data_IF_524750823654
#
_entry.id   IF_524750823654
#
_cell.length_a   1.000
_cell.length_b   1.000
_cell.length_c   1.000
_cell.angle_alpha   90.00
_cell.angle_beta   90.00
_cell.angle_gamma   90.00
#
_symmetry.space_group_name_H-M   'P 1'
#
loop_
_entity.id
_entity.type
_entity.pdbx_description
1 polymer ?
#
# COMPACT_ATOMS: atom_id res chain seq x y z
N UNK A 1 -25.82 20.12 45.59
CA UNK A 1 -25.80 21.45 45.03
C UNK A 1 -24.16 21.31 45.42
N UNK A 2 -23.26 21.49 44.52
CA UNK A 2 -22.25 21.94 45.16
C UNK A 2 -21.59 23.59 45.69
N UNK A 3 -21.63 23.92 46.48
CA UNK A 3 -20.91 25.64 46.47
C UNK A 3 -19.68 25.28 45.86
N UNK A 4 -19.35 26.41 45.23
CA UNK A 4 -18.16 26.62 44.11
C UNK A 4 -16.86 27.26 45.45
N UNK A 5 -15.74 26.45 45.24
CA UNK A 5 -15.25 26.54 46.13
C UNK A 5 -14.17 28.60 46.21
N UNK A 6 -14.55 28.79 45.33
CA UNK A 6 -14.02 30.25 44.46
C UNK A 6 -14.89 30.86 45.30
N UNK A 7 -16.59 31.18 46.08
CA UNK A 7 -16.52 31.93 46.48
C UNK A 7 -16.33 31.59 48.41
N UNK A 8 -15.46 30.63 48.38
CA UNK A 8 -15.16 30.34 49.77
C UNK A 8 -13.47 31.07 50.25
N UNK A 9 -13.01 31.49 49.03
CA UNK A 9 -12.14 32.25 49.68
C UNK A 9 -11.85 33.05 50.99
N UNK A 10 -10.40 32.99 51.13
CA UNK A 10 -10.84 34.12 52.49
C UNK A 10 -10.28 34.89 52.37
N UNK A 11 -10.75 36.16 52.76
CA UNK A 11 -10.85 37.44 52.51
C UNK A 11 -9.35 38.43 52.01
N UNK A 12 -8.43 37.72 52.91
CA UNK A 12 -7.25 37.90 52.52
C UNK A 12 -6.53 37.24 51.56
N UNK A 13 -7.20 35.89 50.31
CA UNK A 13 -6.74 35.62 49.49
C UNK A 13 -6.95 35.50 48.24
N UNK A 14 -8.59 36.52 48.23
CA UNK A 14 -8.94 37.08 47.21
C UNK A 14 -8.01 37.91 46.07
N UNK A 15 -7.47 39.15 46.96
CA UNK A 15 -6.75 40.11 46.12
C UNK A 15 -5.33 39.83 45.19
N UNK A 16 -4.39 38.88 46.45
CA UNK A 16 -3.66 37.78 45.48
C UNK A 16 -3.63 37.17 44.18
N UNK A 17 -5.37 36.40 44.36
CA UNK A 17 -5.83 35.99 43.64
C UNK A 17 -6.82 36.43 42.30
N UNK A 18 -6.68 37.18 42.16
CA UNK A 18 -7.43 38.11 41.46
C UNK A 18 -5.69 38.78 40.28
N UNK A 19 -5.12 39.03 41.23
CA UNK A 19 -3.45 39.55 40.55
C UNK A 19 -3.04 37.88 39.87
N UNK A 20 -2.80 36.82 40.67
CA UNK A 20 -2.28 35.72 39.41
C UNK A 20 -3.07 35.23 38.14
N UNK A 21 -4.87 35.71 37.89
CA UNK A 21 -5.20 35.56 36.83
C UNK A 21 -5.41 36.57 36.00
N UNK A 22 -4.55 37.89 36.49
CA UNK A 22 -4.67 39.34 35.70
C UNK A 22 -6.05 40.21 35.71
N UNK A 23 -6.54 39.94 36.64
CA UNK A 23 -8.19 40.62 36.70
C UNK A 23 -7.44 41.41 37.41
N UNK A 24 -7.89 42.77 37.13
CA UNK A 24 -7.35 44.37 37.90
C UNK A 24 -8.56 44.14 39.00
N UNK A 25 -7.76 44.96 40.65
CA UNK A 25 -8.84 44.84 41.62
C UNK A 25 -9.31 46.36 41.30
N UNK A 26 -9.05 46.72 40.38
CA UNK A 26 -9.84 48.62 40.19
C UNK A 26 -10.58 48.74 38.88
N UNK A 27 -11.60 49.20 38.99
CA UNK A 27 -12.09 50.02 37.83
C UNK A 27 -12.00 51.22 37.95
N UNK A 28 -11.85 51.77 36.58
CA UNK A 28 -11.55 53.59 36.20
C UNK A 28 -13.57 54.04 36.33
N UNK A 29 -13.23 54.67 36.86
CA UNK A 29 -14.08 55.62 37.18
C UNK A 29 -14.34 56.39 35.82
N UNK A 30 -15.65 55.98 34.95
CA UNK A 30 -16.03 56.52 33.42
C UNK A 30 -16.62 58.48 33.83
N UNK A 31 -17.01 58.74 34.95
CA UNK A 31 -17.46 60.18 35.79
C UNK A 31 -16.12 60.40 36.71
N UNK A 32 -15.11 60.87 35.96
CA UNK A 32 -14.27 61.86 36.65
C UNK A 32 -14.77 62.93 37.35
N UNK A 33 -14.53 63.25 38.00
CA UNK A 33 -14.47 64.89 38.64
C UNK A 33 -14.35 65.42 38.06
N UNK A 34 -14.92 67.00 37.65
CA UNK A 34 -14.28 67.58 36.11
C UNK A 34 -13.28 68.55 36.93
N UNK A 35 -12.39 68.72 38.22
CA UNK A 35 -11.48 69.10 38.80
C UNK A 35 -10.49 68.12 39.29
N UNK A 36 -10.63 67.07 39.02
CA UNK A 36 -9.29 65.80 39.06
C UNK A 36 -8.64 66.12 37.47
N UNK A 37 -7.22 65.95 37.50
CA UNK A 37 -6.41 65.86 36.81
C UNK A 37 -6.05 64.11 36.49
N UNK A 38 -6.98 63.27 35.80
CA UNK A 38 -6.22 62.02 35.17
C UNK A 38 -7.40 60.91 35.09
N UNK A 39 -7.56 59.63 35.35
CA UNK A 39 -7.94 58.75 35.63
C UNK A 39 -8.35 58.57 37.15
N UNK A 40 -9.43 58.26 37.71
CA UNK A 40 -9.94 57.81 38.73
C UNK A 40 -10.28 56.80 39.01
N UNK A 41 -9.37 55.89 40.18
CA UNK A 41 -9.67 54.70 39.93
C UNK A 41 -10.42 53.84 41.32
N UNK A 42 -11.25 53.30 41.08
CA UNK A 42 -11.79 52.61 42.80
C UNK A 42 -12.20 51.07 42.86
N UNK A 43 -11.47 50.37 43.74
CA UNK A 43 -11.58 49.42 44.51
C UNK A 43 -12.82 48.76 43.61
N UNK A 44 -12.88 47.23 43.04
CA UNK A 44 -13.90 46.63 43.25
C UNK A 44 -14.65 45.74 43.97
N UNK A 45 -15.99 46.31 44.24
CA UNK A 45 -16.19 45.55 45.35
C UNK A 45 -15.88 43.82 45.67
N UNK A 46 -15.76 43.71 46.68
CA UNK A 46 -15.54 42.11 46.50
C UNK A 46 -16.36 40.91 46.33
N UNK A 47 -17.34 41.25 46.15
CA UNK A 47 -18.47 40.10 45.53
C UNK A 47 -18.33 40.47 43.90
N UNK A 48 -18.03 41.39 43.63
CA UNK A 48 -17.70 41.04 42.28
C UNK A 48 -16.23 40.55 41.57
N UNK A 49 -15.36 41.01 42.30
CA UNK A 49 -13.87 40.64 42.42
C UNK A 49 -14.56 38.87 42.39
N UNK A 50 -14.79 38.30 43.46
CA UNK A 50 -14.98 36.85 43.48
C UNK A 50 -15.80 36.44 42.62
N UNK A 51 -16.89 37.07 41.73
CA UNK A 51 -17.42 36.37 40.17
C UNK A 51 -16.66 36.58 39.31
N UNK A 52 -15.72 37.79 39.09
CA UNK A 52 -14.79 37.69 38.08
C UNK A 52 -13.61 36.14 38.31
N UNK A 53 -13.03 35.87 39.63
CA UNK A 53 -12.55 35.26 39.57
C UNK A 53 -12.90 34.02 39.59
N UNK A 54 -13.72 33.42 39.52
CA UNK A 54 -14.67 32.21 39.34
C UNK A 54 -14.78 32.12 37.99
N UNK A 55 -15.38 33.26 37.19
CA UNK A 55 -15.56 33.19 35.54
C UNK A 55 -14.64 32.76 35.13
N UNK A 56 -13.34 33.59 35.70
CA UNK A 56 -11.87 33.11 34.75
C UNK A 56 -11.68 31.62 35.11
N UNK A 57 -11.71 31.21 35.96
CA UNK A 57 -11.28 29.74 36.90
C UNK A 57 -12.17 28.75 35.81
N UNK A 58 -13.11 29.43 35.57
CA UNK A 58 -14.72 28.41 34.58
C UNK A 58 -13.87 28.17 33.29
N UNK A 59 -13.28 29.64 32.51
CA UNK A 59 -12.28 29.59 31.47
C UNK A 59 -11.69 28.79 31.17
N UNK A 60 -10.72 29.29 32.24
CA UNK A 60 -9.37 28.17 32.28
C UNK A 60 -9.24 26.81 32.42
N UNK A 61 -10.45 26.47 32.93
CA UNK A 61 -10.29 25.09 33.61
C UNK A 61 -11.43 23.88 32.02
N UNK A 62 -11.96 24.98 31.41
CA UNK A 62 -13.18 24.76 30.11
C UNK A 62 -11.96 24.90 29.32
N UNK A 63 -10.92 25.17 28.83
CA UNK A 63 -9.99 25.46 27.99
C UNK A 63 -8.73 24.66 28.25
N UNK A 64 -8.70 23.77 29.31
CA UNK A 64 -7.78 23.03 29.88
C UNK A 64 -8.26 21.63 29.29
N UNK A 65 -8.82 21.41 29.78
CA UNK A 65 -10.22 20.40 29.46
C UNK A 65 -10.38 20.16 27.90
N UNK A 66 -10.54 21.53 27.12
CA UNK A 66 -10.89 21.32 25.51
C UNK A 66 -9.71 21.01 24.93
N UNK A 67 -7.96 21.52 25.49
CA UNK A 67 -7.29 21.27 24.89
C UNK A 67 -6.82 19.84 25.45
N UNK A 68 -6.99 19.39 26.54
CA UNK A 68 -6.79 17.43 27.07
C UNK A 68 -7.55 17.26 25.55
N UNK A 69 -8.86 17.28 25.26
CA UNK A 69 -9.41 16.48 24.43
C UNK A 69 -9.08 16.57 23.03
N UNK A 70 -7.99 17.69 22.76
CA UNK A 70 -8.12 17.65 21.91
C UNK A 70 -6.40 16.74 21.30
N UNK A 71 -5.61 16.79 22.41
CA UNK A 71 -4.38 16.21 22.07
C UNK A 71 -4.71 14.84 22.55
N UNK A 72 -5.56 14.29 22.81
CA UNK A 72 -6.55 12.51 23.22
C UNK A 72 -6.27 12.41 21.92
N UNK A 73 -6.70 13.37 21.25
CA UNK A 73 -7.90 13.00 20.05
C UNK A 73 -6.49 12.72 18.73
N UNK A 74 -5.61 13.92 18.57
CA UNK A 74 -4.50 13.64 17.70
C UNK A 74 -3.77 12.65 18.38
N UNK A 75 -3.73 11.64 19.35
CA UNK A 75 -2.71 11.37 19.96
C UNK A 75 -3.82 9.43 20.05
N UNK A 76 -4.78 9.49 19.69
CA UNK A 76 -5.91 8.19 19.10
C UNK A 76 -5.30 8.33 17.72
N UNK A 77 -5.83 9.64 16.88
CA UNK A 77 -5.65 9.17 15.34
C UNK A 77 -4.11 8.91 15.34
N UNK A 78 -3.60 9.59 15.55
CA UNK A 78 -1.75 8.98 15.44
C UNK A 78 -1.44 7.23 15.77
N UNK A 79 -2.20 6.75 16.39
CA UNK A 79 -1.84 5.38 16.78
C UNK A 79 -2.85 4.86 15.81
N UNK A 80 -3.76 5.05 15.28
CA UNK A 80 -4.80 4.52 14.49
C UNK A 80 -3.91 4.09 13.41
N UNK A 81 -3.65 5.40 12.99
CA UNK A 81 -2.86 5.70 11.13
C UNK A 81 -1.60 4.57 11.64
N UNK A 82 -0.92 4.55 12.57
CA UNK A 82 0.46 3.65 12.94
C UNK A 82 -0.13 2.07 12.44
N UNK A 83 -1.23 1.79 13.43
CA UNK A 83 -1.84 0.55 13.51
C UNK A 83 -1.91 0.58 11.96
N UNK A 84 -3.00 0.92 11.47
CA UNK A 84 -3.33 0.75 9.97
C UNK A 84 -2.48 0.30 9.47
N UNK A 85 -1.30 1.54 9.13
CA UNK A 85 0.40 1.09 8.39
C UNK A 85 0.99 -0.66 8.61
N UNK A 86 1.19 -0.17 9.81
CA UNK A 86 1.60 -1.58 10.02
C UNK A 86 0.67 -3.04 9.69
N UNK A 87 -0.60 -2.89 9.45
CA UNK A 87 -1.85 -4.28 9.26
C UNK A 87 -1.77 -3.71 7.73
N UNK A 88 -1.52 -3.15 7.25
CA UNK A 88 -1.20 -2.68 5.54
C UNK A 88 0.08 -3.89 4.97
N UNK A 89 1.35 -3.74 5.84
CA UNK A 89 2.28 -3.87 5.59
C UNK A 89 2.76 -5.47 5.99
N UNK A 90 1.70 -5.48 7.09
CA UNK A 90 1.48 -7.47 7.61
C UNK A 90 0.40 -8.06 6.71
N UNK A 91 -0.42 -7.33 5.95
CA UNK A 91 -1.09 -8.28 4.88
C UNK A 91 -0.30 -8.38 3.68
N UNK A 92 0.28 -7.26 3.35
CA UNK A 92 1.22 -7.09 1.74
C UNK A 92 2.62 -8.82 2.13
N UNK A 93 3.10 -8.41 3.35
CA UNK A 93 3.84 -9.59 3.72
C UNK A 93 3.54 -11.21 3.93
N UNK A 94 1.95 -10.84 4.44
CA UNK A 94 1.29 -12.57 4.18
C UNK A 94 0.61 -12.57 2.97
N UNK A 95 0.50 -11.94 1.71
CA UNK A 95 0.20 -12.15 0.33
C UNK A 95 1.60 -12.26 -0.37
N UNK A 96 2.38 -11.86 0.06
CA UNK A 96 3.94 -12.19 -0.64
C UNK A 96 4.53 -13.67 -0.71
N UNK A 97 3.83 -13.91 0.87
CA UNK A 97 4.59 -15.18 1.37
C UNK A 97 3.71 -16.20 0.56
N UNK A 98 2.14 -16.03 0.87
CA UNK A 98 1.20 -16.65 -0.04
C UNK A 98 1.15 -16.85 -1.12
N UNK A 99 1.76 -16.20 -2.48
CA UNK A 99 1.95 -16.11 -3.31
C UNK A 99 3.29 -16.99 -3.49
N UNK A 100 4.92 -16.91 -2.36
CA UNK A 100 5.76 -17.74 -2.64
C UNK A 100 5.59 -19.29 -2.56
N UNK A 101 4.42 -19.34 -1.55
CA UNK A 101 4.06 -20.64 -1.16
C UNK A 101 3.57 -21.53 -2.54
N UNK A 102 2.42 -20.70 -3.23
CA UNK A 102 1.77 -21.68 -4.14
C UNK A 102 2.94 -21.76 -5.19
N UNK A 103 3.67 -20.90 -5.67
CA UNK A 103 4.48 -20.94 -6.49
C UNK A 103 5.40 -21.98 -6.51
N UNK A 104 5.99 -22.18 -5.55
CA UNK A 104 6.71 -23.39 -4.66
C UNK A 104 6.11 -24.60 -5.17
N UNK A 105 5.02 -24.33 -4.92
CA UNK A 105 4.13 -25.54 -5.04
C UNK A 105 3.97 -26.32 -6.11
N UNK A 106 3.61 -25.50 -7.02
CA UNK A 106 3.17 -25.17 -8.20
C UNK A 106 4.84 -26.08 -9.10
N UNK A 107 5.78 -25.27 -9.09
CA UNK A 107 7.48 -25.66 -9.40
C UNK A 107 7.36 -26.73 -9.10
N UNK A 108 7.46 -27.49 -7.59
CA UNK A 108 7.55 -28.72 -7.34
C UNK A 108 6.79 -30.19 -8.28
N UNK A 109 5.64 -29.37 -8.58
CA UNK A 109 5.20 -30.22 -9.29
C UNK A 109 5.26 -30.09 -10.57
N UNK A 110 5.74 -28.82 -11.39
CA UNK A 110 5.95 -28.87 -12.68
C UNK A 110 7.91 -29.14 -12.74
N UNK A 111 8.55 -28.92 -12.49
CA UNK A 111 9.60 -29.37 -12.26
C UNK A 111 10.40 -30.87 -11.94
N UNK A 112 9.68 -31.34 -11.22
CA UNK A 112 10.31 -32.66 -10.49
C UNK A 112 9.18 -33.83 -10.90
N UNK A 113 8.44 -33.70 -10.90
CA UNK A 113 7.28 -34.74 -11.08
C UNK A 113 7.20 -35.23 -12.61
N UNK A 114 7.07 -36.57 -12.94
CA UNK A 114 6.63 -36.74 -14.14
C UNK A 114 4.85 -36.30 -14.49
N UNK A 115 4.90 -36.50 -15.69
CA UNK A 115 5.15 -36.31 -16.89
C UNK A 115 6.17 -35.12 -17.23
N UNK A 116 6.09 -34.08 -16.71
CA UNK A 116 6.52 -32.85 -16.78
C UNK A 116 7.78 -32.68 -17.17
N UNK A 117 8.37 -33.20 -15.90
CA UNK A 117 9.83 -33.32 -16.21
C UNK A 117 10.45 -33.50 -17.39
N UNK A 118 10.09 -34.98 -17.92
CA UNK A 118 10.37 -35.52 -19.32
C UNK A 118 9.75 -34.64 -20.22
N UNK A 119 8.87 -33.88 -20.69
CA UNK A 119 8.42 -32.77 -20.97
C UNK A 119 9.03 -31.81 -21.64
N UNK A 120 9.41 -31.08 -20.43
CA UNK A 120 10.64 -30.00 -20.56
C UNK A 120 11.88 -30.59 -20.87
N UNK A 121 11.92 -31.67 -20.48
CA UNK A 121 13.72 -32.03 -21.32
C UNK A 121 13.36 -32.51 -22.45
N UNK A 122 12.67 -33.11 -22.66
CA UNK A 122 12.36 -32.96 -24.50
C UNK A 122 12.41 -31.46 -25.18
N UNK A 123 11.78 -30.61 -24.90
CA UNK A 123 11.58 -29.52 -25.26
C UNK A 123 13.13 -28.63 -25.49
N UNK A 124 13.31 -28.78 -24.14
CA UNK A 124 14.86 -28.46 -24.05
C UNK A 124 15.71 -28.57 -24.66
N UNK A 125 15.92 -29.83 -25.10
CA UNK A 125 16.74 -30.96 -26.07
C UNK A 125 16.41 -30.61 -27.42
N UNK A 126 15.32 -30.18 -27.97
CA UNK A 126 14.36 -29.93 -29.05
C UNK A 126 14.16 -31.14 -29.68
N UNK A 127 13.95 -32.08 -29.04
CA UNK A 127 13.52 -33.45 -29.37
C UNK A 127 12.03 -33.74 -29.13
N UNK A 128 11.25 -34.81 -30.30
CA UNK A 128 10.40 -35.23 -30.42
C UNK A 128 9.41 -35.28 -29.12
N UNK A 129 8.70 -34.76 -28.61
CA UNK A 129 7.89 -34.86 -26.95
C UNK A 129 7.13 -36.35 -27.39
N UNK A 130 7.07 -36.86 -28.37
CA UNK A 130 5.94 -38.24 -28.79
C UNK A 130 6.61 -39.08 -29.19
N UNK A 131 8.13 -39.01 -29.11
CA UNK A 131 9.16 -39.98 -29.78
C UNK A 131 9.28 -40.94 -28.45
N UNK A 132 9.24 -42.58 -28.73
CA UNK A 132 9.65 -43.26 -27.65
C UNK A 132 10.62 -43.65 -27.87
N UNK A 133 11.69 -43.26 -26.76
CA UNK A 133 12.96 -43.54 -26.36
C UNK A 133 13.25 -45.09 -25.73
N UNK A 134 14.12 -45.78 -25.91
CA UNK A 134 14.92 -46.44 -25.32
C UNK A 134 14.87 -45.95 -24.06
N UNK A 135 14.15 -47.03 -22.85
CA UNK A 135 13.93 -46.90 -21.24
C UNK A 135 13.08 -45.71 -20.79
N UNK A 136 12.52 -45.11 -21.39
CA UNK A 136 11.35 -43.79 -21.43
C UNK A 136 10.26 -44.31 -21.82
N UNK A 137 9.06 -43.89 -20.87
CA UNK A 137 7.92 -44.02 -21.02
C UNK A 137 7.32 -43.46 -22.10
N UNK A 138 7.03 -43.26 -23.15
CA UNK A 138 6.14 -43.06 -24.25
C UNK A 138 5.29 -42.06 -23.68
N UNK A 139 5.57 -40.59 -24.14
CA UNK A 139 4.53 -39.16 -23.74
C UNK A 139 3.14 -39.59 -24.74
N UNK A 140 1.82 -39.78 -23.69
CA UNK A 140 0.55 -39.60 -24.62
C UNK A 140 0.31 -38.18 -24.25
N UNK A 141 -0.82 -37.86 -25.19
CA UNK A 141 -2.02 -36.75 -25.32
C UNK A 141 -2.31 -36.58 -23.79
N UNK A 142 -2.74 -37.24 -23.36
CA UNK A 142 -2.75 -36.85 -22.12
C UNK A 142 -2.13 -36.63 -20.98
N UNK A 143 -0.45 -36.54 -20.92
CA UNK A 143 0.55 -36.67 -20.61
C UNK A 143 0.96 -34.67 -20.81
N UNK A 144 0.38 -34.59 -22.05
CA UNK A 144 0.87 -33.21 -22.94
C UNK A 144 -0.20 -32.03 -22.31
N UNK A 145 -1.47 -32.72 -22.43
CA UNK A 145 -3.01 -32.20 -21.53
C UNK A 145 -2.12 -31.93 -19.82
N UNK A 146 -2.10 -32.64 -19.26
CA UNK A 146 -1.72 -32.26 -18.11
C UNK A 146 -0.71 -30.98 -18.02
N UNK A 147 0.33 -31.03 -18.47
CA UNK A 147 1.64 -30.14 -18.37
C UNK A 147 1.05 -29.03 -18.91
N UNK A 148 0.46 -28.70 -20.10
CA UNK A 148 -0.48 -27.73 -20.58
C UNK A 148 -1.51 -27.23 -19.31
N UNK A 149 -1.88 -28.36 -19.22
CA UNK A 149 -3.34 -27.60 -18.03
C UNK A 149 -2.41 -26.91 -16.55
N UNK A 150 -1.56 -27.92 -16.32
CA UNK A 150 -0.70 -27.14 -15.13
C UNK A 150 -0.05 -25.52 -15.38
N UNK A 151 0.54 -25.27 -16.98
CA UNK A 151 1.02 -23.97 -17.32
C UNK A 151 -0.42 -22.97 -17.47
N UNK A 152 -2.15 -23.38 -18.03
CA UNK A 152 -2.94 -23.06 -17.97
C UNK A 152 -3.44 -22.53 -16.64
N UNK A 153 -3.17 -23.38 -15.52
CA UNK A 153 -3.45 -23.57 -13.83
C UNK A 153 -2.92 -21.76 -13.59
N UNK A 154 -1.70 -21.94 -13.92
CA UNK A 154 -0.14 -20.68 -13.48
C UNK A 154 -1.31 -19.47 -14.39
N UNK A 155 -1.22 -19.85 -15.24
CA UNK A 155 -1.93 -18.22 -16.03
C UNK A 155 -3.86 -17.93 -15.46
N UNK A 156 -4.47 -19.03 -15.16
CA UNK A 156 -5.75 -18.52 -14.00
C UNK A 156 -5.20 -18.06 -13.04
N UNK A 157 -4.06 -18.01 -12.44
CA UNK A 157 -3.92 -17.51 -10.91
C UNK A 157 -3.61 -16.07 -11.44
N UNK A 158 -2.18 -15.80 -12.08
CA UNK A 158 -2.03 -14.60 -12.71
C UNK A 158 -3.26 -13.69 -12.72
N UNK A 159 -4.40 -14.16 -14.17
CA UNK A 159 -5.63 -13.77 -13.94
C UNK A 159 -6.07 -13.24 -12.79
N UNK A 160 -6.38 -14.03 -12.08
CA UNK A 160 -7.23 -13.71 -10.96
C UNK A 160 -5.76 -12.82 -9.85
N UNK A 161 -4.97 -12.50 -10.19
CA UNK A 161 -4.42 -11.75 -9.08
C UNK A 161 -3.84 -12.55 -8.12
N UNK A 162 -3.79 -13.74 -8.29
CA UNK A 162 -3.34 -14.65 -6.73
C UNK A 162 -1.38 -14.49 -7.06
N UNK A 163 -0.95 -14.56 -8.01
CA UNK A 163 -0.08 -14.08 -8.73
C UNK A 163 0.58 -13.47 -9.31
N UNK A 164 1.67 -12.81 -9.32
CA UNK A 164 1.65 -11.52 -9.89
C UNK A 164 2.72 -12.26 -11.42
N UNK A 165 3.11 -11.19 -12.15
CA UNK A 165 3.59 -11.36 -13.43
C UNK A 165 4.98 -11.58 -13.27
N UNK A 166 5.31 -10.61 -13.04
CA UNK A 166 6.84 -10.87 -12.30
C UNK A 166 7.77 -12.00 -11.76
N UNK A 167 6.48 -12.16 -10.93
CA UNK A 167 6.70 -13.32 -10.30
C UNK A 167 6.85 -15.01 -11.38
N UNK A 168 5.69 -15.19 -11.89
CA UNK A 168 5.43 -16.10 -13.09
C UNK A 168 6.38 -15.96 -14.24
N UNK A 169 6.96 -14.93 -14.55
CA UNK A 169 8.15 -14.64 -15.78
C UNK A 169 9.30 -15.23 -15.43
N UNK A 170 9.56 -14.82 -14.18
CA UNK A 170 11.42 -15.05 -13.23
C UNK A 170 10.95 -17.10 -13.16
N UNK A 171 9.79 -17.16 -13.19
CA UNK A 171 10.02 -18.66 -12.57
C UNK A 171 9.96 -19.45 -13.71
N UNK A 172 8.18 -19.57 -14.24
CA UNK A 172 7.68 -19.65 -15.86
C UNK A 172 7.77 -19.85 -17.03
N UNK A 173 8.27 -18.63 -17.12
CA UNK A 173 8.32 -17.09 -17.94
C UNK A 173 8.89 -17.71 -19.45
N UNK A 174 10.26 -19.02 -19.42
CA UNK A 174 11.17 -19.37 -20.23
C UNK A 174 10.27 -20.61 -20.61
N UNK A 175 9.41 -21.48 -20.02
CA UNK A 175 9.07 -22.95 -19.78
C UNK A 175 7.28 -22.60 -20.88
N UNK A 176 6.83 -21.80 -20.50
CA UNK A 176 5.77 -21.00 -21.09
C UNK A 176 5.82 -20.68 -22.47
N UNK A 177 7.12 -20.07 -23.06
CA UNK A 177 7.71 -19.97 -24.14
C UNK A 177 7.68 -20.94 -24.83
N UNK A 178 8.86 -21.83 -24.48
CA UNK A 178 9.50 -23.17 -25.39
C UNK A 178 8.55 -24.13 -25.62
N UNK A 179 7.01 -24.30 -24.30
CA UNK A 179 6.10 -24.78 -24.40
C UNK A 179 5.17 -25.08 -25.09
N UNK A 180 5.27 -23.17 -25.66
CA UNK A 180 3.90 -22.89 -26.49
C UNK A 180 4.64 -22.95 -27.98
N UNK A 181 5.79 -22.32 -28.20
CA UNK A 181 6.50 -22.72 -29.54
C UNK A 181 6.75 -23.95 -29.88
N UNK A 182 6.64 -25.15 -29.47
CA UNK A 182 7.01 -26.26 -29.65
C UNK A 182 5.99 -26.73 -30.97
N UNK A 183 6.32 -27.33 -31.81
CA UNK A 183 5.14 -27.98 -33.13
C UNK A 183 4.28 -28.45 -32.45
N UNK A 184 4.78 -29.89 -32.13
CA UNK A 184 4.03 -30.95 -31.11
C UNK A 184 2.64 -30.67 -30.36
N UNK A 185 3.17 -29.41 -29.26
CA UNK A 185 2.00 -28.55 -28.50
C UNK A 185 0.92 -27.39 -29.51
N UNK A 186 1.69 -27.17 -30.23
CA UNK A 186 1.12 -26.27 -31.24
C UNK A 186 0.21 -27.11 -32.03
N UNK A 187 -0.10 -28.13 -32.43
CA UNK A 187 -0.50 -29.29 -32.91
C UNK A 187 -1.52 -29.73 -32.05
N UNK A 188 -1.30 -30.08 -31.16
CA UNK A 188 -2.20 -30.53 -29.88
C UNK A 188 -2.69 -29.57 -29.45
N UNK A 189 -2.94 -28.68 -29.31
CA UNK A 189 -3.62 -27.23 -28.97
C UNK A 189 -4.53 -26.93 -30.23
N UNK A 190 -4.11 -27.13 -31.88
CA UNK A 190 -5.26 -26.68 -32.77
C UNK A 190 -6.23 -27.80 -32.70
N UNK A 191 -6.12 -29.07 -32.78
CA UNK A 191 -6.34 -30.35 -32.59
C UNK A 191 -7.75 -30.42 -31.21
N UNK A 192 -7.59 -30.12 -30.03
CA UNK A 192 -8.12 -29.65 -29.00
C UNK A 192 -9.08 -28.96 -29.60
N UNK A 193 -8.30 -27.71 -29.53
CA UNK A 193 -9.60 -26.43 -29.92
C UNK A 193 -10.64 -26.20 -31.08
N UNK A 194 -10.24 -27.21 -31.96
CA UNK A 194 -11.41 -27.14 -32.88
C UNK A 194 -13.01 -27.98 -32.36
N UNK A 195 -12.48 -28.54 -31.01
CA UNK A 195 -13.53 -29.22 -30.05
C UNK A 195 -14.03 -28.28 -29.22
N UNK A 196 -13.28 -27.72 -28.56
CA UNK A 196 -13.10 -26.79 -27.37
C UNK A 196 -12.96 -25.69 -27.68
N UNK A 197 -13.39 -24.72 -27.92
CA UNK A 197 -12.63 -23.17 -28.28
C UNK A 197 -11.95 -22.44 -27.06
N UNK A 198 -12.61 -22.76 -25.69
CA UNK A 198 -11.97 -22.12 -24.67
C UNK A 198 -11.18 -22.47 -23.91
N UNK A 199 -10.52 -24.01 -24.24
CA UNK A 199 -9.72 -25.22 -23.71
C UNK A 199 -8.19 -24.17 -23.71
N UNK A 200 -7.87 -24.22 -22.91
CA UNK A 200 -6.20 -23.86 -22.37
C UNK A 200 -6.19 -22.23 -22.95
N UNK A 201 -6.90 -21.29 -22.71
CA UNK A 201 -7.16 -20.16 -23.09
C UNK A 201 -6.11 -19.39 -22.14
N UNK A 202 -6.22 -19.55 -20.76
CA UNK A 202 -5.39 -18.60 -19.89
C UNK A 202 -3.86 -19.04 -20.19
N UNK A 203 -3.51 -20.57 -20.53
CA UNK A 203 -1.89 -20.33 -21.32
C UNK A 203 -2.02 -19.73 -22.24
N UNK A 204 -2.36 -19.74 -23.40
CA UNK A 204 -2.18 -18.67 -24.67
C UNK A 204 -2.29 -17.30 -24.26
N UNK A 205 -2.93 -17.10 -23.38
CA UNK A 205 -2.96 -15.71 -22.75
C UNK A 205 -1.66 -15.11 -21.94
N UNK A 206 -1.38 -16.17 -21.34
CA UNK A 206 -0.43 -15.96 -20.62
C UNK A 206 1.09 -15.88 -21.17
N UNK A 207 1.39 -16.66 -22.49
CA UNK A 207 2.22 -16.35 -23.31
C UNK A 207 2.36 -15.20 -24.38
N UNK A 208 1.44 -14.67 -24.42
CA UNK A 208 1.34 -13.30 -24.89
C UNK A 208 1.27 -12.25 -24.10
N UNK A 209 1.02 -12.36 -23.18
CA UNK A 209 1.29 -11.45 -21.81
C UNK A 209 2.35 -11.03 -21.77
N UNK A 210 3.45 -12.56 -21.29
CA UNK A 210 5.05 -12.53 -21.25
C UNK A 210 5.65 -11.90 -22.41
N UNK A 211 5.05 -12.03 -23.73
CA UNK A 211 5.83 -11.63 -25.08
C UNK A 211 5.41 -10.32 -25.26
N UNK A 212 4.47 -9.74 -24.61
CA UNK A 212 4.26 -7.99 -24.59
C UNK A 212 4.84 -7.16 -23.12
N UNK A 213 4.91 -7.84 -22.52
CA UNK A 213 6.51 -7.37 -21.07
C UNK A 213 7.80 -7.24 -21.55
N UNK A 214 8.49 -8.44 -22.71
CA UNK A 214 9.37 -8.52 -22.83
C UNK A 214 9.90 -7.72 -23.81
N UNK A 215 8.70 -7.47 -24.79
CA UNK A 215 8.91 -6.28 -25.80
C UNK A 215 8.66 -4.51 -25.39
N UNK A 216 8.29 -4.27 -24.27
CA UNK A 216 8.07 -3.33 -23.41
C UNK A 216 9.58 -3.21 -22.90
N UNK A 217 9.67 -4.02 -22.18
CA UNK A 217 10.97 -4.05 -21.50
C UNK A 217 12.36 -4.16 -21.99
N UNK A 218 12.72 -4.33 -23.31
CA UNK A 218 13.43 -4.32 -24.19
C UNK A 218 13.51 -2.94 -25.16
N UNK A 219 12.50 -2.23 -25.31
CA UNK A 219 11.93 -0.76 -25.88
C UNK A 219 12.43 0.10 -24.66
N UNK A 220 11.87 0.22 -23.96
CA UNK A 220 12.50 0.86 -22.36
C UNK A 220 13.70 0.97 -22.51
N UNK A 221 14.43 -0.58 -22.51
CA UNK A 221 16.19 -0.23 -22.28
C UNK A 221 16.79 0.43 -23.50
N UNK A 222 16.20 0.22 -24.23
CA UNK A 222 16.61 0.91 -26.03
C UNK A 222 16.46 2.23 -25.85
N UNK A 223 15.05 3.01 -25.31
CA UNK A 223 15.21 4.28 -25.00
C UNK A 223 15.85 4.57 -24.11
N UNK A 224 16.18 4.48 -22.74
CA UNK A 224 17.14 4.72 -21.63
C UNK A 224 18.61 4.70 -22.10
N UNK A 225 19.17 3.45 -23.11
CA UNK A 225 20.48 3.73 -23.81
C UNK A 225 20.53 4.81 -24.69
N UNK A 226 19.62 5.32 -25.15
CA UNK A 226 19.48 6.15 -26.32
C UNK A 226 19.89 7.42 -25.62
N UNK A 227 19.09 7.44 -24.51
CA UNK A 227 19.11 8.91 -23.51
C UNK A 227 21.09 9.02 -22.66
N UNK A 228 21.36 7.92 -22.59
CA UNK A 228 22.66 7.78 -22.31
C UNK A 228 23.50 8.34 -23.52
N UNK A 229 23.10 8.58 -24.53
CA UNK A 229 23.64 8.27 -25.55
C UNK A 229 23.78 10.54 -26.19
N UNK A 230 24.91 10.73 -25.39
CA UNK A 230 24.87 12.81 -26.22
C UNK A 230 24.49 12.98 -26.88
N UNK A 231 23.57 13.35 -27.79
CA UNK A 231 22.93 13.53 -29.02
C UNK A 231 24.29 13.84 -29.83
N UNK A 232 24.61 13.23 -30.92
CA UNK A 232 25.77 14.01 -31.58
C UNK A 232 25.51 15.39 -32.23
N UNK A 233 26.14 15.61 -32.18
CA UNK A 233 26.59 17.48 -32.63
C UNK A 233 26.24 17.49 -33.57
N UNK A 234 24.82 17.99 -34.31
CA UNK A 234 24.01 18.54 -35.49
C UNK A 234 25.31 19.26 -35.92
N UNK A 235 25.60 18.66 -37.44
CA UNK A 235 26.72 19.32 -38.47
C UNK A 235 25.75 20.07 -38.73
N UNK A 236 26.35 21.48 -38.89
CA UNK A 236 25.66 22.56 -39.29
C UNK A 236 26.40 22.85 -40.37
N UNK A 237 26.19 22.33 -41.45
CA UNK A 237 26.25 22.77 -42.75
C UNK A 237 25.89 24.13 -42.91
N UNK A 238 27.58 25.04 -42.79
CA UNK A 238 26.87 26.83 -43.40
C UNK A 238 28.23 26.98 -44.04
N UNK A 239 28.12 27.20 -45.30
CA UNK A 239 28.56 27.83 -46.43
C UNK A 239 29.80 27.02 -47.33
#
# INVERSE_FOLDING_TARGET
MPRKKSYQLDPEEVTPRAKELGISTQRRLEFADPNTEGPQFRPIPEMELREKIHQAETVSAERRRFAFTIITAILSFAIAAIAAWNSYRAADSSRRSAQGSLIWQISESFFYKEPHKTIIGRIEEENPIRAKRKGLSAISDEDIDDHIGLLDTVGAYLRNGLVSLALVQSVFGHYVETTFENTEVQQYLRNVRSKEVDLFDDFICLYYQLEADHTRSRRQRNVDAQSLIPAPSICSGGQ
#
